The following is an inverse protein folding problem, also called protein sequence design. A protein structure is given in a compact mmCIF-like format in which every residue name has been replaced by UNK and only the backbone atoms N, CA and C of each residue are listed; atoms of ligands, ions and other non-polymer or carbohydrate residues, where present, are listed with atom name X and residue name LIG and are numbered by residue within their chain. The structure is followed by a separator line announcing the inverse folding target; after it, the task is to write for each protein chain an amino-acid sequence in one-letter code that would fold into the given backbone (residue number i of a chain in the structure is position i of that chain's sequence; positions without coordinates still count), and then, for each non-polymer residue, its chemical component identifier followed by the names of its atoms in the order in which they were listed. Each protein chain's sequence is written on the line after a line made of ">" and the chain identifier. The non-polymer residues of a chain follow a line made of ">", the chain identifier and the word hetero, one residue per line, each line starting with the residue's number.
data_IF_952777741363
#
_entry.id   IF_952777741363
#
_cell.length_a   1.000
_cell.length_b   1.000
_cell.length_c   1.000
_cell.angle_alpha   90.00
_cell.angle_beta   90.00
_cell.angle_gamma   90.00
#
_symmetry.space_group_name_H-M   'P 1'
#
loop_
_entity.id
_entity.type
_entity.pdbx_description
1 polymer ?
#
# COMPACT_ATOMS: atom_id res chain seq x y z
N UNK A 1 -23.30 2.27 4.47
CA UNK A 1 -22.07 1.52 3.31
C UNK A 1 -20.90 2.50 3.01
N UNK A 2 -19.47 2.46 3.40
CA UNK A 2 -18.62 3.18 2.92
C UNK A 2 -17.68 2.90 1.76
N UNK A 3 -18.24 3.51 0.38
CA UNK A 3 -17.86 3.37 -0.46
C UNK A 3 -16.70 3.97 -1.23
N UNK A 4 -16.43 5.21 -0.35
CA UNK A 4 -15.43 6.31 0.02
C UNK A 4 -14.59 5.64 1.18
N UNK A 5 -14.68 4.28 2.03
CA UNK A 5 -13.68 4.00 2.86
C UNK A 5 -12.22 3.51 1.83
N UNK A 6 -11.25 3.74 2.43
CA UNK A 6 -9.97 3.01 1.86
C UNK A 6 -9.68 1.35 2.34
N UNK A 7 -9.59 0.88 1.55
CA UNK A 7 -9.72 -0.53 1.60
C UNK A 7 -8.23 -1.13 1.32
N UNK A 8 -8.11 -2.46 1.56
CA UNK A 8 -6.30 -2.76 1.62
C UNK A 8 -7.14 -4.39 1.44
N UNK A 9 -5.93 -5.13 0.71
CA UNK A 9 -6.02 -6.57 1.16
C UNK A 9 -5.32 -6.95 -0.14
N UNK A 10 -4.55 -8.36 0.65
CA UNK A 10 -3.58 -9.02 -0.45
C UNK A 10 -4.20 -9.77 -1.80
N UNK A 11 -3.48 -9.05 -2.98
CA UNK A 11 -4.21 -9.14 -4.32
C UNK A 11 -3.48 -10.26 -5.00
N UNK A 12 -2.75 -10.85 -4.56
CA UNK A 12 -2.32 -12.28 -5.22
C UNK A 12 -2.35 -13.58 -4.47
N UNK A 13 -2.26 -14.60 -4.76
CA UNK A 13 -2.24 -15.99 -4.24
C UNK A 13 -1.11 -15.78 -3.29
N UNK A 14 -1.57 -16.01 -2.11
CA UNK A 14 -0.67 -16.85 -0.94
C UNK A 14 0.59 -17.78 -1.56
N UNK A 15 1.37 -18.16 -1.27
CA UNK A 15 2.70 -18.56 -2.06
C UNK A 15 3.41 -18.80 -1.08
N UNK A 16 4.28 -20.02 -0.55
CA UNK A 16 5.24 -19.43 0.57
C UNK A 16 6.64 -19.28 -0.19
N UNK A 17 6.84 -19.28 -1.90
CA UNK A 17 7.56 -18.99 -2.68
C UNK A 17 6.86 -17.58 -3.51
N UNK A 18 8.12 -16.58 -3.27
CA UNK A 18 7.42 -15.47 -3.85
C UNK A 18 6.91 -14.39 -3.45
N UNK A 19 6.45 -13.31 -4.63
CA UNK A 19 6.33 -12.15 -4.42
C UNK A 19 4.79 -11.88 -4.03
N UNK A 20 4.37 -11.25 -2.53
CA UNK A 20 3.07 -11.27 -2.30
C UNK A 20 2.59 -9.51 -2.73
N UNK A 21 1.52 -9.11 -3.16
CA UNK A 21 1.24 -7.87 -3.39
C UNK A 21 0.16 -7.27 -2.84
N UNK A 22 0.44 -6.30 -1.70
CA UNK A 22 -1.36 -5.92 -1.37
C UNK A 22 -1.27 -4.66 -1.93
N UNK A 23 -2.41 -4.63 -2.03
CA UNK A 23 -3.09 -3.46 -2.73
C UNK A 23 -4.03 -2.44 -2.09
N UNK A 24 -3.78 -1.42 -1.97
CA UNK A 24 -4.40 -0.34 -0.96
C UNK A 24 -5.65 0.37 -2.05
N UNK A 25 -6.57 1.21 -1.98
CA UNK A 25 -7.41 1.96 -2.98
C UNK A 25 -7.87 2.70 -2.30
N UNK A 26 -8.09 3.70 -2.32
CA UNK A 26 -9.12 5.16 -1.63
C UNK A 26 -8.55 6.45 -1.44
N UNK A 27 -9.60 7.13 -1.37
CA UNK A 27 -8.65 9.01 -0.52
C UNK A 27 -8.09 8.33 0.08
N UNK A 28 -7.63 7.51 1.28
CA UNK A 28 -6.66 7.75 2.25
C UNK A 28 -5.50 7.13 1.66
N UNK A 29 -4.98 6.49 0.67
CA UNK A 29 -4.27 5.38 -0.03
C UNK A 29 -2.85 5.91 0.36
N UNK A 30 -2.79 6.88 0.06
CA UNK A 30 -1.04 7.79 0.07
C UNK A 30 -1.01 8.24 1.45
N UNK A 31 -1.79 8.47 2.18
CA UNK A 31 -1.91 8.83 3.44
C UNK A 31 -0.94 7.78 4.11
N UNK A 32 -1.87 6.60 3.72
CA UNK A 32 -1.50 5.00 4.49
C UNK A 32 0.03 4.80 4.17
N UNK A 33 0.37 4.75 3.13
CA UNK A 33 1.77 4.62 2.62
C UNK A 33 2.68 5.64 3.00
N UNK A 34 2.15 6.70 3.06
CA UNK A 34 3.37 7.54 3.88
C UNK A 34 3.44 7.03 5.13
N UNK A 35 2.93 6.75 5.73
CA UNK A 35 3.23 6.67 7.26
C UNK A 35 3.66 5.49 8.02
N UNK A 36 3.92 4.22 6.79
CA UNK A 36 5.06 3.18 6.70
C UNK A 36 5.61 2.66 6.34
N UNK A 37 5.74 3.99 5.21
CA UNK A 37 7.00 3.43 3.93
C UNK A 37 8.47 4.56 4.67
N UNK A 38 9.30 3.71 4.42
CA UNK A 38 10.84 4.47 5.03
C UNK A 38 11.99 4.33 4.05
N UNK A 39 12.25 5.32 3.47
CA UNK A 39 13.81 4.61 2.81
C UNK A 39 14.70 4.41 3.38
N UNK A 40 16.04 3.54 2.76
CA UNK A 40 16.88 3.77 3.31
C UNK A 40 17.61 4.36 4.10
N UNK A 41 17.95 5.77 4.00
CA UNK A 41 18.23 6.43 4.98
C UNK A 41 17.31 6.79 6.28
N UNK A 42 16.28 6.49 5.78
CA UNK A 42 15.61 6.75 7.56
C UNK A 42 15.43 5.72 8.36
N UNK A 43 15.90 4.15 7.58
CA UNK A 43 16.11 2.74 8.37
C UNK A 43 17.27 3.28 9.15
N UNK A 44 18.35 3.70 8.57
CA UNK A 44 19.61 3.84 8.82
C UNK A 44 19.47 4.46 10.28
N UNK A 45 19.08 6.03 9.39
CA UNK A 45 18.37 6.80 11.16
C UNK A 45 18.13 5.77 12.54
N UNK A 46 17.09 5.79 11.99
CA UNK A 46 15.79 4.36 12.91
C UNK A 46 17.18 3.23 13.68
N UNK A 47 18.00 2.81 12.97
CA UNK A 47 18.66 1.55 13.64
C UNK A 47 20.02 2.45 14.59
N UNK A 48 20.12 3.68 14.10
CA UNK A 48 21.83 4.44 14.93
C UNK A 48 20.81 5.28 16.11
N UNK A 49 19.47 4.85 16.37
CA UNK A 49 18.95 5.80 17.66
C UNK A 49 18.50 6.97 17.51
N UNK A 50 18.12 7.73 15.92
CA UNK A 50 17.14 8.82 15.95
C UNK A 50 16.03 8.19 16.16
N UNK A 51 15.16 9.07 16.02
CA UNK A 51 13.49 9.15 16.28
C UNK A 51 12.95 9.30 15.16
N UNK A 52 12.27 8.11 15.18
CA UNK A 52 11.17 7.93 14.11
C UNK A 52 10.39 9.80 13.13
N UNK A 53 10.48 10.24 14.19
CA UNK A 53 9.42 11.53 14.24
C UNK A 53 10.73 12.59 13.12
N UNK A 54 11.72 12.70 14.00
CA UNK A 54 12.65 13.36 13.29
C UNK A 54 12.83 12.83 11.90
N UNK A 55 13.11 11.24 11.45
CA UNK A 55 13.37 11.35 9.96
C UNK A 55 12.23 11.58 9.33
N UNK A 56 10.46 11.54 9.58
CA UNK A 56 9.63 12.03 8.78
C UNK A 56 9.06 13.35 8.43
N UNK A 57 9.58 14.56 9.10
CA UNK A 57 9.65 15.39 8.89
C UNK A 57 10.36 15.82 7.79
N UNK A 58 11.35 15.81 7.26
CA UNK A 58 12.07 16.00 6.25
C UNK A 58 12.42 14.53 5.21
N UNK A 59 11.09 13.73 5.53
CA UNK A 59 10.77 12.78 4.64
C UNK A 59 10.42 12.80 3.25
N UNK A 60 10.48 12.44 2.01
CA UNK A 60 10.10 12.27 0.86
C UNK A 60 9.02 11.79 0.66
N UNK A 61 8.08 12.48 0.68
CA UNK A 61 6.68 11.39 0.58
C UNK A 61 6.04 10.87 -0.34
N UNK A 62 6.07 9.92 -0.13
CA UNK A 62 5.55 9.13 -1.58
C UNK A 62 4.14 9.83 -2.55
N UNK A 63 3.38 10.50 -1.49
CA UNK A 63 2.18 11.15 -1.82
C UNK A 63 2.23 12.30 -2.58
N UNK A 64 3.79 13.10 -2.74
CA UNK A 64 4.58 13.81 -3.67
C UNK A 64 4.89 13.57 -4.67
N UNK A 65 5.02 12.13 -5.28
CA UNK A 65 5.49 11.59 -6.14
C UNK A 65 4.80 11.31 -7.72
N UNK A 66 5.23 11.21 -8.76
CA UNK A 66 4.67 11.19 -9.86
C UNK A 66 3.77 9.87 -10.05
N UNK A 67 2.78 9.77 -10.69
CA UNK A 67 1.92 9.04 -10.49
C UNK A 67 2.52 7.80 -11.71
N UNK A 68 2.47 6.30 -11.76
CA UNK A 68 2.89 5.03 -12.13
C UNK A 68 4.54 5.72 -11.65
N UNK A 69 4.78 5.65 -10.55
CA UNK A 69 6.71 5.40 -10.18
C UNK A 69 6.56 3.92 -9.30
N UNK A 70 7.45 3.41 -9.05
CA UNK A 70 7.91 2.72 -8.29
C UNK A 70 8.92 2.94 -7.15
N UNK A 71 9.07 2.59 -5.86
CA UNK A 71 10.09 3.06 -5.14
C UNK A 71 9.98 1.82 -4.25
N UNK A 72 11.57 1.83 -4.03
CA UNK A 72 12.18 1.05 -3.39
C UNK A 72 12.40 1.23 -1.59
N UNK A 73 11.91 0.48 -1.05
CA UNK A 73 12.41 0.95 0.54
C UNK A 73 11.84 0.14 1.23
N UNK A 74 11.44 0.52 2.98
CA UNK A 74 11.32 -0.68 3.81
C UNK A 74 10.09 0.02 4.25
N UNK A 75 8.77 -1.12 4.78
CA UNK A 75 7.41 -1.00 5.77
C UNK A 75 8.00 -1.04 7.05
N UNK A 76 7.65 0.16 7.93
CA UNK A 76 8.33 0.19 9.17
C UNK A 76 6.82 0.22 10.09
N UNK A 77 6.53 -0.64 11.12
CA UNK A 77 5.70 -0.43 11.89
C UNK A 77 6.66 0.27 13.28
N UNK A 78 6.01 1.89 13.44
CA UNK A 78 7.01 2.42 14.46
C UNK A 78 8.33 2.39 14.04
N UNK A 79 9.12 2.13 15.02
CA UNK A 79 10.60 1.91 14.76
C UNK A 79 10.95 0.47 14.35
N UNK A 80 10.13 -0.75 14.12
CA UNK A 80 10.74 -1.73 13.42
C UNK A 80 10.33 -2.13 11.75
N UNK A 81 11.34 -2.24 11.26
CA UNK A 81 11.55 -2.97 10.07
C UNK A 81 10.42 -4.31 10.13
N UNK A 82 9.88 -4.17 9.07
CA UNK A 82 9.09 -5.22 8.62
C UNK A 82 9.53 -6.13 7.68
N UNK A 83 9.51 -5.31 6.58
CA UNK A 83 10.01 -6.04 5.52
C UNK A 83 10.77 -5.12 3.91
N UNK A 84 11.31 -5.44 3.46
CA UNK A 84 11.97 -4.77 2.19
C UNK A 84 10.94 -4.80 0.92
N UNK A 85 10.29 -3.55 0.43
CA UNK A 85 9.78 -3.85 -0.30
C UNK A 85 9.81 -2.70 -1.92
N UNK A 86 9.03 -3.24 -3.13
CA UNK A 86 8.75 -1.99 -3.47
C UNK A 86 7.40 -1.60 -3.90
N UNK A 87 6.88 0.03 -4.18
CA UNK A 87 5.62 0.54 -3.32
C UNK A 87 5.46 1.05 -5.00
N UNK A 88 4.63 0.48 -5.29
CA UNK A 88 4.11 1.48 -6.93
C UNK A 88 2.77 2.26 -6.82
N UNK A 89 2.72 3.79 -7.49
CA UNK A 89 1.59 4.68 -7.06
C UNK A 89 0.99 4.77 -7.92
N UNK A 90 -0.19 4.71 -8.21
CA UNK A 90 -1.03 4.96 -9.24
C UNK A 90 -2.29 6.04 -8.64
N UNK A 91 -1.96 7.54 -9.04
CA UNK A 91 -2.96 8.37 -8.92
C UNK A 91 -3.94 8.26 -9.92
N UNK A 92 -5.48 8.48 -8.99
CA UNK A 92 -6.46 8.12 -9.87
C UNK A 92 -7.15 9.88 -10.55
N UNK A 93 -7.27 9.55 -11.85
CA UNK A 93 -7.70 7.74 -12.17
C UNK A 93 -7.62 6.99 -12.94
N UNK A 94 -6.34 6.99 -12.71
CA UNK A 94 -5.45 6.67 -13.64
C UNK A 94 -5.00 5.30 -13.27
N UNK A 95 -5.92 4.64 -13.06
CA UNK A 95 -5.75 3.13 -11.91
C UNK A 95 -6.99 2.43 -11.92
N UNK A 96 -6.68 0.99 -11.41
CA UNK A 96 -7.34 -0.09 -11.79
C UNK A 96 -9.15 0.17 -11.12
N UNK A 97 -9.43 0.73 -10.23
CA UNK A 97 -10.07 1.50 -9.61
C UNK A 97 -10.34 2.74 -9.98
N UNK A 98 -10.06 3.04 -10.71
CA UNK A 98 -10.13 4.86 -11.02
C UNK A 98 -9.89 5.39 -9.38
N UNK A 99 -9.27 5.08 -8.54
CA UNK A 99 -8.99 5.63 -7.24
C UNK A 99 -7.50 5.93 -7.13
N UNK A 100 -7.59 6.70 -6.08
CA UNK A 100 -5.75 6.84 -5.37
C UNK A 100 -5.20 5.24 -5.32
N UNK A 101 -4.59 4.87 -5.87
CA UNK A 101 -3.43 3.27 -5.43
C UNK A 101 -2.21 2.98 -5.19
N UNK A 102 -2.27 2.46 -4.08
CA UNK A 102 -0.76 1.99 -3.94
C UNK A 102 -0.77 0.36 -4.05
N UNK A 103 0.41 0.09 -4.24
CA UNK A 103 0.21 -1.99 -4.16
C UNK A 103 2.02 -1.78 -4.05
N UNK A 104 2.03 -2.65 -2.85
CA UNK A 104 3.54 -3.40 -1.64
C UNK A 104 3.58 -4.25 -2.43
N UNK A 105 4.62 -4.60 -2.84
CA UNK A 105 5.27 -5.99 -3.31
C UNK A 105 6.51 -6.21 -2.04
N UNK A 106 5.72 -7.01 -1.23
CA UNK A 106 6.32 -7.52 -0.25
C UNK A 106 7.23 -8.95 -0.88
N UNK A 107 8.54 -9.32 0.34
CA UNK A 107 8.97 -10.14 -0.03
C UNK A 107 9.68 -11.09 0.25
N UNK A 108 9.35 -10.88 2.32
CA UNK A 108 9.60 -11.87 3.44
C UNK A 108 8.81 -12.79 3.52
N UNK A 109 7.79 -13.64 2.94
CA UNK A 109 7.23 -14.81 2.31
C UNK A 109 5.53 -14.32 3.40
N UNK A 110 4.73 -15.40 3.73
CA UNK A 110 3.49 -15.47 3.74
C UNK A 110 3.21 -14.38 5.16
N UNK A 111 3.90 -14.46 6.08
CA UNK A 111 4.11 -14.08 7.67
C UNK A 111 4.24 -12.57 7.54
N UNK A 112 5.16 -12.41 6.87
CA UNK A 112 5.91 -11.38 6.77
C UNK A 112 4.69 -10.54 6.14
N UNK A 113 4.33 -10.34 4.85
CA UNK A 113 3.23 -10.07 3.97
C UNK A 113 2.01 -9.78 4.69
N UNK A 114 2.08 -10.53 5.91
CA UNK A 114 0.28 -10.23 6.86
C UNK A 114 1.05 -9.12 7.88
N UNK A 115 1.93 -9.18 8.34
CA UNK A 115 2.18 -8.15 9.25
C UNK A 115 2.38 -7.10 8.66
N UNK A 116 2.94 -6.83 7.25
CA UNK A 116 2.55 -6.05 6.16
C UNK A 116 1.08 -5.35 6.30
N UNK A 117 -0.41 -6.56 5.93
CA UNK A 117 -0.82 -5.88 5.72
C UNK A 117 -2.01 -5.29 7.49
N UNK A 118 -1.61 -5.97 8.09
CA UNK A 118 -1.64 -5.68 9.47
C UNK A 118 -1.61 -4.49 9.91
N UNK A 119 -0.20 -3.76 9.68
CA UNK A 119 0.28 -2.44 9.40
C UNK A 119 -0.64 -1.69 8.90
N UNK A 120 -0.74 -1.76 7.80
CA UNK A 120 -1.81 -0.73 6.72
C UNK A 120 -3.17 -0.56 7.20
N UNK A 121 -3.56 -2.05 8.02
CA UNK A 121 -4.72 -1.53 8.43
C UNK A 121 -5.40 -0.12 9.94
N UNK A 122 -4.06 -0.80 10.61
CA UNK A 122 -3.92 0.09 11.68
C UNK A 122 -3.40 1.40 11.27
N UNK A 123 -3.20 1.66 10.23
CA UNK A 123 -2.66 3.31 9.75
C UNK A 123 -4.11 3.91 8.91
N UNK A 124 -4.80 2.98 8.48
CA UNK A 124 -6.26 3.61 8.10
C UNK A 124 -6.91 2.93 7.50
N UNK A 125 -6.73 1.89 6.34
CA UNK A 125 -7.28 1.16 6.05
C UNK A 125 -8.48 0.35 6.17
N UNK A 126 -9.29 0.04 5.88
CA UNK A 126 -10.27 -1.12 6.22
C UNK A 126 -10.24 -2.80 5.10
N UNK A 127 -10.57 -3.64 5.74
CA UNK A 127 -10.23 -4.49 5.27
C UNK A 127 -11.28 -4.66 4.08
N UNK A 128 -10.82 -5.19 2.59
CA UNK A 128 -11.52 -4.78 1.11
C UNK A 128 -12.09 -6.92 1.35
N UNK A 129 -13.75 -5.99 0.55
CA UNK A 129 -14.41 -7.27 0.75
C UNK A 129 -14.05 -8.06 -0.55
N UNK A 130 -14.30 -9.52 -0.44
CA UNK A 130 -14.66 -9.93 -1.87
C UNK A 130 -14.91 -9.47 -2.75
N UNK A 131 -14.05 -9.08 -4.11
CA UNK A 131 -14.61 -8.62 -5.23
C UNK A 131 -14.81 -7.31 -5.01
N UNK A 132 -14.72 -6.15 -3.98
CA UNK A 132 -14.25 -5.53 -4.23
C UNK A 132 -13.41 -4.19 -4.22
N UNK A 133 -12.82 -4.47 -5.16
CA UNK A 133 -11.77 -3.71 -6.27
C UNK A 133 -12.05 -3.65 -7.19
N UNK A 134 -12.85 -4.95 -7.63
CA UNK A 134 -13.55 -4.92 -9.27
C UNK A 134 -14.60 -4.19 -9.01
N UNK A 135 -15.28 -4.09 -8.12
CA UNK A 135 -16.55 -3.48 -7.33
C UNK A 135 -16.45 -2.35 -7.98
N UNK A 136 -15.41 -1.35 -7.09
CA UNK A 136 -15.32 -0.13 -7.42
C UNK A 136 -14.64 0.03 -8.61
N UNK A 137 -14.22 -0.45 -9.39
CA UNK A 137 -13.90 -0.30 -10.72
C UNK A 137 -15.11 -0.21 -11.79
N UNK A 138 -15.92 -1.06 -11.39
CA UNK A 138 -17.07 -1.20 -12.31
C UNK A 138 -17.95 0.16 -11.75
N UNK A 139 -18.11 0.43 -10.59
CA UNK A 139 -18.76 1.71 -10.23
C UNK A 139 -18.62 2.89 -10.60
N UNK A 140 -16.64 2.99 -11.00
CA UNK A 140 -16.02 4.59 -11.07
C UNK A 140 -15.99 3.89 -12.88
N UNK A 141 -16.56 3.49 -13.25
CA UNK A 141 -16.56 3.52 -14.99
C UNK A 141 -15.44 2.81 -16.04
N UNK A 142 -14.75 2.04 -14.92
CA UNK A 142 -12.90 1.99 -15.48
C UNK A 142 -13.52 0.73 -16.25
N UNK A 143 -14.62 -0.27 -15.68
CA UNK A 143 -14.36 -1.32 -16.32
C UNK A 143 -16.29 -1.47 -16.84
N UNK A 144 -16.86 -2.84 -18.00
CA UNK A 144 -17.92 -2.91 -17.63
C UNK A 144 -18.45 -3.84 -16.85
N UNK A 145 -19.97 -4.72 -17.23
CA UNK A 145 -20.44 -5.46 -16.12
C UNK A 145 -19.87 -6.80 -16.44
N UNK A 146 -19.66 -7.03 -18.22
CA UNK A 146 -18.36 -8.13 -18.31
C UNK A 146 -17.33 -8.46 -17.85
N UNK A 147 -16.79 -7.83 -17.65
CA UNK A 147 -15.71 -7.67 -17.07
C UNK A 147 -15.22 -8.06 -15.81
N UNK A 148 -16.69 -6.89 -14.87
CA UNK A 148 -16.56 -6.89 -13.57
C UNK A 148 -17.10 -8.45 -13.03
N UNK A 149 -17.65 -9.45 -13.91
CA UNK A 149 -18.17 -11.01 -13.64
C UNK A 149 -17.12 -11.93 -13.71
N UNK A 150 -15.82 -11.59 -14.82
CA UNK A 150 -14.87 -12.19 -14.70
C UNK A 150 -14.24 -12.06 -14.23
#
# INVERSE_FOLDING_TARGET
>A
MKENSTIAAIATALSPAGISIIRISGPQALDVIDRIYRTKKEVESIKKGAFAAAASSSAKKLSNAPTHTIHYGYICDENEVIDEVMVSIMKGPRSFTAEDTVEINCHGGILVTRRVLDCVFKNGAAPAQPGEFTKRAFLNGRIDLSQAEA
#
